data_IF_156528869363
#
_entry.id   IF_156528869363
#
_cell.length_a   1.000
_cell.length_b   1.000
_cell.length_c   1.000
_cell.angle_alpha   90.00
_cell.angle_beta   90.00
_cell.angle_gamma   90.00
#
_symmetry.space_group_name_H-M   'P 1'
#
loop_
_entity.id
_entity.type
_entity.pdbx_description
1 polymer ?
#
# COMPACT_ATOMS: atom_id res chain seq x y z
N UNK A 1 17.91 12.23 4.99
CA UNK A 1 16.83 10.70 4.89
C UNK A 1 17.05 9.44 4.26
N UNK A 2 17.39 8.46 4.12
CA UNK A 2 17.81 7.64 3.16
C UNK A 2 16.45 6.16 3.24
N UNK A 3 16.10 5.59 2.41
CA UNK A 3 15.16 4.59 2.12
C UNK A 3 15.81 3.64 2.99
N UNK A 4 16.84 3.19 2.82
CA UNK A 4 17.68 2.28 3.46
C UNK A 4 17.76 1.78 4.98
N UNK A 5 17.67 3.29 5.44
CA UNK A 5 17.65 3.37 6.86
C UNK A 5 15.98 3.42 7.34
N UNK A 6 14.96 3.63 6.62
CA UNK A 6 14.29 3.35 7.26
C UNK A 6 13.52 1.58 7.42
N UNK A 7 12.89 1.28 8.80
CA UNK A 7 12.68 0.66 8.80
C UNK A 7 11.73 -0.16 8.69
N UNK A 8 11.90 -1.52 7.89
CA UNK A 8 10.24 -2.00 7.40
C UNK A 8 9.72 -2.85 8.61
N UNK A 9 8.23 -2.62 8.02
CA UNK A 9 7.18 -3.32 9.20
C UNK A 9 5.84 -3.97 8.22
N UNK A 10 6.17 -5.22 8.73
CA UNK A 10 4.54 -6.34 7.85
C UNK A 10 3.32 -5.72 8.74
N UNK A 11 2.52 -4.92 8.21
CA UNK A 11 1.04 -4.49 8.19
C UNK A 11 0.22 -5.38 8.14
N UNK A 12 0.30 -5.96 7.10
CA UNK A 12 -0.70 -7.30 6.89
C UNK A 12 -0.09 -8.27 6.44
N UNK A 13 -0.27 -9.92 6.34
CA UNK A 13 -0.06 -11.23 5.97
C UNK A 13 0.81 -10.58 5.09
N UNK A 14 2.36 -10.74 4.59
CA UNK A 14 3.19 -10.83 3.10
C UNK A 14 2.88 -9.18 2.68
N UNK A 15 2.85 -8.27 3.21
CA UNK A 15 3.00 -7.02 3.46
C UNK A 15 4.09 -5.96 3.89
N UNK A 16 5.25 -6.06 3.43
CA UNK A 16 5.86 -5.02 4.40
C UNK A 16 6.10 -3.88 3.87
N UNK A 17 5.53 -3.14 4.91
CA UNK A 17 6.54 -1.50 3.79
C UNK A 17 7.02 -0.48 4.93
N UNK A 18 7.81 0.27 3.90
CA UNK A 18 8.55 1.43 4.73
C UNK A 18 7.93 2.62 4.72
N UNK A 19 7.47 3.77 5.38
CA UNK A 19 6.53 4.67 5.56
C UNK A 19 7.04 5.91 5.69
N UNK A 20 6.75 6.99 4.95
CA UNK A 20 7.26 8.40 5.13
C UNK A 20 5.92 9.31 5.31
N UNK A 21 5.89 9.94 6.10
CA UNK A 21 5.16 10.67 6.31
C UNK A 21 5.09 12.00 6.44
N UNK A 22 4.51 13.15 5.71
CA UNK A 22 4.62 14.70 5.96
C UNK A 22 3.70 15.13 6.33
N UNK A 23 3.48 16.24 6.13
CA UNK A 23 2.20 16.95 6.89
C UNK A 23 0.87 16.46 6.22
N UNK A 24 0.96 16.72 4.77
CA UNK A 24 0.03 15.80 4.10
C UNK A 24 -0.15 15.01 2.97
N UNK A 25 0.63 14.18 2.92
CA UNK A 25 0.97 13.11 2.15
C UNK A 25 1.44 11.94 3.12
N UNK A 26 1.26 10.87 2.53
CA UNK A 26 1.97 9.33 3.24
C UNK A 26 2.36 8.38 2.05
N UNK A 27 3.79 8.33 2.10
CA UNK A 27 4.36 7.67 1.27
C UNK A 27 4.75 6.20 1.43
N UNK A 28 4.34 5.00 0.92
CA UNK A 28 4.64 3.74 1.18
C UNK A 28 5.90 3.28 0.49
N UNK A 29 6.17 2.39 0.48
CA UNK A 29 6.67 1.66 -0.25
C UNK A 29 7.11 -0.06 0.31
N UNK A 30 6.39 -0.66 -0.60
CA UNK A 30 5.96 -2.12 -0.16
C UNK A 30 6.66 -3.24 -0.95
N UNK A 31 7.23 -4.51 -0.04
CA UNK A 31 7.29 -5.30 -0.72
C UNK A 31 6.10 -6.20 -0.28
N UNK A 32 5.81 -6.87 -1.39
CA UNK A 32 4.66 -7.53 -1.31
C UNK A 32 4.67 -9.36 -1.55
N UNK A 33 4.70 -10.27 -0.82
CA UNK A 33 4.87 -11.74 -1.15
C UNK A 33 4.07 -12.33 -2.30
N UNK A 34 4.17 -13.37 -3.42
CA UNK A 34 3.49 -14.07 -3.74
C UNK A 34 2.02 -14.30 -3.22
N UNK A 35 0.95 -14.54 -4.03
CA UNK A 35 -0.14 -14.58 -3.02
C UNK A 35 -0.94 -14.02 -2.23
N UNK A 36 -0.26 -13.16 -1.43
CA UNK A 36 -0.72 -11.82 -0.50
C UNK A 36 -1.63 -11.14 -0.94
N UNK A 37 -2.68 -10.75 -0.25
CA UNK A 37 -4.22 -10.38 -0.69
C UNK A 37 -4.28 -9.44 -0.02
N UNK A 38 -4.76 -8.22 0.09
CA UNK A 38 -5.62 -7.10 0.01
C UNK A 38 -6.91 -6.49 -0.03
N UNK A 39 -7.32 -7.18 1.49
CA UNK A 39 -8.96 -7.23 1.06
C UNK A 39 -9.29 -5.69 0.47
N UNK A 40 -10.64 -6.18 0.24
CA UNK A 40 -11.38 -5.00 -0.37
C UNK A 40 -12.02 -3.97 0.62
N UNK A 41 -11.43 -2.83 1.02
CA UNK A 41 -11.73 -1.82 1.78
C UNK A 41 -11.42 -0.49 0.47
N UNK A 42 -12.06 0.88 1.41
CA UNK A 42 -12.18 2.14 1.05
C UNK A 42 -11.72 2.81 2.30
N UNK A 43 -10.97 4.51 1.65
CA UNK A 43 -10.58 5.44 2.73
C UNK A 43 -10.57 6.77 1.87
N UNK A 44 -11.01 7.33 3.01
CA UNK A 44 -10.86 9.16 2.75
C UNK A 44 -9.79 9.62 1.37
N UNK A 45 -8.77 8.99 1.69
CA UNK A 45 -7.46 9.57 1.09
C UNK A 45 -7.60 9.00 -0.22
N UNK A 46 -7.35 9.83 -1.11
CA UNK A 46 -6.48 10.14 -2.14
C UNK A 46 -5.68 9.22 -2.44
N UNK A 47 -5.25 7.74 -3.48
CA UNK A 47 -4.59 7.02 -3.49
C UNK A 47 -3.64 7.26 -5.26
N UNK A 48 -2.55 7.12 -5.06
CA UNK A 48 -1.96 6.85 -6.38
C UNK A 48 -0.77 5.44 -6.25
N UNK A 49 -1.03 4.53 -6.43
CA UNK A 49 -0.64 3.08 -7.14
C UNK A 49 0.79 3.30 -7.90
N UNK A 50 2.02 2.87 -7.98
CA UNK A 50 2.97 2.21 -8.90
C UNK A 50 3.47 1.39 -8.67
N UNK A 51 3.07 0.12 -9.64
CA UNK A 51 3.72 -1.04 -9.98
C UNK A 51 5.04 -0.71 -10.42
N UNK A 52 6.21 -1.18 -8.91
CA UNK A 52 7.79 -0.96 -9.78
C UNK A 52 8.18 -2.38 -10.28
N UNK A 53 7.52 -3.30 -9.55
CA UNK A 53 7.94 -4.50 -10.05
C UNK A 53 7.18 -5.55 -9.91
N UNK A 54 6.81 -6.48 -10.81
CA UNK A 54 5.74 -7.65 -10.74
C UNK A 54 4.76 -7.32 -11.41
N UNK A 55 3.90 -8.75 -11.26
CA UNK A 55 2.39 -8.61 -11.66
C UNK A 55 1.48 -9.03 -10.66
N UNK A 56 0.67 -7.24 -10.22
CA UNK A 56 -0.73 -7.32 -9.22
C UNK A 56 -2.12 -7.28 -9.88
N UNK A 57 -2.57 -8.16 -8.86
CA UNK A 57 -4.28 -8.24 -9.57
C UNK A 57 -5.04 -6.89 -8.71
N UNK A 58 -5.45 -6.03 -9.20
CA UNK A 58 -6.45 -5.01 -8.91
C UNK A 58 -7.00 -4.63 -9.30
N UNK A 59 -8.62 -4.86 -7.92
CA UNK A 59 -10.20 -4.64 -8.45
C UNK A 59 -10.51 -3.07 -7.70
N UNK A 60 -10.51 -2.42 -8.75
CA UNK A 60 -10.94 -1.04 -8.59
C UNK A 60 -12.44 -0.85 -9.06
N UNK A 61 -13.14 -0.41 -7.95
CA UNK A 61 -14.95 -0.01 -7.86
C UNK A 61 -15.25 -1.35 -8.70
N UNK A 62 -14.94 -2.83 -8.40
CA UNK A 62 -15.72 -3.56 -9.08
C UNK A 62 -15.13 -4.54 -10.42
N UNK A 63 -14.06 -3.29 -11.10
CA UNK A 63 -13.03 -3.90 -12.65
C UNK A 63 -11.91 -4.11 -11.61
N UNK A 64 -11.64 -5.25 -12.50
CA UNK A 64 -10.63 -6.63 -11.64
C UNK A 64 -9.33 -6.22 -13.46
N UNK A 65 -7.86 -6.14 -12.83
CA UNK A 65 -7.26 -5.74 -14.22
C UNK A 65 -5.89 -5.99 -13.12
N UNK A 66 -5.32 -6.69 -14.74
CA UNK A 66 -3.45 -7.19 -14.16
C UNK A 66 -2.61 -5.65 -14.05
N UNK A 67 -2.13 -5.32 -13.57
CA UNK A 67 -1.09 -3.97 -13.67
C UNK A 67 0.37 -4.68 -13.42
N UNK A 68 1.22 -4.06 -14.10
CA UNK A 68 2.76 -5.15 -13.92
C UNK A 68 3.67 -3.78 -14.13
N UNK A 69 4.56 -4.00 -14.03
CA UNK A 69 5.84 -3.02 -13.90
C UNK A 69 5.82 -1.87 -15.08
N UNK A 70 5.63 -0.90 -14.17
CA UNK A 70 5.48 0.23 -14.61
C UNK A 70 4.26 1.49 -14.80
N UNK A 71 3.28 0.35 -14.35
CA UNK A 71 1.93 1.01 -14.23
C UNK A 71 1.36 1.62 -13.36
N UNK A 72 0.64 2.46 -13.52
CA UNK A 72 0.06 3.76 -12.27
C UNK A 72 -1.15 3.87 -12.36
N UNK A 73 -2.07 3.16 -11.11
CA UNK A 73 -3.44 3.58 -11.18
C UNK A 73 -3.89 4.82 -10.41
N UNK A 74 -4.96 5.71 -10.51
CA UNK A 74 -5.19 6.40 -9.41
C UNK A 74 -6.53 6.26 -8.95
N UNK A 75 -6.48 6.16 -7.73
CA UNK A 75 -7.80 5.63 -6.67
C UNK A 75 -8.47 6.38 -6.22
N UNK A 76 -9.31 7.19 -6.71
CA UNK A 76 -10.20 8.14 -6.28
C UNK A 76 -10.49 7.87 -4.29
N UNK A 77 -10.91 8.63 -4.02
CA UNK A 77 -11.50 8.84 -2.10
C UNK A 77 -12.96 8.28 -2.43
N UNK A 78 -12.48 7.36 -1.20
CA UNK A 78 -14.39 6.65 -0.85
C UNK A 78 -14.95 5.17 -1.86
N UNK A 79 -13.65 4.97 -2.94
CA UNK A 79 -13.77 4.09 -4.12
C UNK A 79 -12.97 2.35 -3.48
N UNK A 80 -14.33 1.40 -3.60
CA UNK A 80 -13.74 0.60 -3.18
C UNK A 80 -12.62 0.17 -3.77
N UNK A 81 -11.72 -0.93 -3.23
CA UNK A 81 -10.85 -1.27 -4.17
C UNK A 81 -9.82 -2.80 -3.10
N UNK A 82 -9.31 -3.37 -3.81
CA UNK A 82 -8.36 -5.09 -3.27
C UNK A 82 -7.70 -4.90 -4.50
N UNK A 83 -7.21 -6.34 -3.96
CA UNK A 83 -5.26 -6.45 -4.66
C UNK A 83 -5.29 -7.76 -4.46
N UNK A 84 -4.28 -8.36 -4.83
CA UNK A 84 -3.61 -9.80 -4.79
C UNK A 84 -2.37 -9.89 -5.84
N UNK A 85 -0.96 -10.26 -4.93
CA UNK A 85 -0.15 -10.32 -5.44
C UNK A 85 0.19 -11.37 -6.56
N UNK A 86 0.08 -11.76 -7.96
CA UNK A 86 0.27 -12.69 -8.31
C UNK A 86 1.77 -13.34 -8.73
N UNK A 87 2.72 -11.66 -8.83
CA UNK A 87 4.26 -12.86 -8.44
C UNK A 87 4.52 -11.46 -7.44
N UNK A 88 5.96 -12.14 -6.60
CA UNK A 88 6.50 -11.07 -5.84
C UNK A 88 6.31 -9.50 -6.14
N UNK A 89 6.05 -8.91 -5.51
CA UNK A 89 5.64 -7.23 -6.38
C UNK A 89 6.30 -6.31 -5.19
N UNK A 90 6.51 -5.19 -5.93
CA UNK A 90 7.38 -4.34 -5.49
C UNK A 90 6.43 -3.32 -5.42
N UNK A 91 5.39 -2.25 -4.62
CA UNK A 91 5.01 -1.44 -5.01
C UNK A 91 4.96 0.16 -4.17
N UNK A 92 4.35 1.46 -4.31
CA UNK A 92 4.69 2.45 -3.99
C UNK A 92 3.14 2.66 -4.11
N UNK A 93 3.44 3.76 -2.99
CA UNK A 93 1.58 4.35 -2.73
C UNK A 93 2.20 5.54 -2.42
N UNK A 94 1.39 6.58 -2.82
CA UNK A 94 0.99 7.97 -2.28
C UNK A 94 -0.29 8.19 -2.24
N UNK A 95 -0.78 8.48 -0.41
CA UNK A 95 -1.99 9.14 0.13
C UNK A 95 -1.72 10.23 0.45
N UNK A 96 -3.31 11.49 0.27
CA UNK A 96 -3.03 12.12 0.50
C UNK A 96 -4.76 12.09 1.17
N UNK A 97 -4.51 13.08 2.39
CA UNK A 97 -4.00 13.03 3.58
C UNK A 97 -3.44 12.36 4.10
N UNK A 98 -2.13 12.22 4.90
CA UNK A 98 -1.79 11.21 5.89
C UNK A 98 -2.77 10.64 6.42
N UNK A 99 -2.09 9.30 5.92
CA UNK A 99 -2.51 7.92 6.90
C UNK A 99 -2.49 7.70 8.02
N UNK A 100 -3.09 8.44 8.59
CA UNK A 100 -2.98 8.25 10.13
C UNK A 100 -2.64 6.97 10.82
N UNK A 101 -3.78 6.11 10.30
CA UNK A 101 -3.82 4.76 10.59
C UNK A 101 -2.30 4.17 10.32
N UNK A 102 -1.53 4.40 9.63
CA UNK A 102 -0.17 3.77 9.66
C UNK A 102 0.96 4.07 10.64
N UNK A 103 0.90 5.42 10.88
CA UNK A 103 1.37 6.25 11.75
C UNK A 103 1.41 5.93 12.66
N UNK A 104 -0.18 5.72 13.43
CA UNK A 104 -0.38 5.06 14.90
C UNK A 104 -0.71 3.49 14.69
N UNK A 105 -0.73 2.82 14.08
CA UNK A 105 -1.35 1.31 14.02
C UNK A 105 0.34 0.72 14.65
N UNK A 106 1.32 1.51 14.01
CA UNK A 106 2.64 0.55 14.38
C UNK A 106 2.80 1.28 16.24
N UNK A 107 1.99 2.22 16.54
CA UNK A 107 2.29 2.74 17.97
C UNK A 107 1.16 1.75 18.75
N UNK A 108 0.11 1.52 18.45
CA UNK A 108 -0.88 0.74 18.88
C UNK A 108 -0.23 -0.55 18.94
N UNK A 109 0.01 -1.52 17.96
CA UNK A 109 0.60 -3.05 17.96
C UNK A 109 1.78 -3.01 19.37
N UNK A 110 2.55 -1.55 19.44
CA UNK A 110 3.41 -1.90 20.87
C UNK A 110 2.54 -1.78 21.99
N UNK A 111 1.36 -1.36 22.64
CA UNK A 111 0.53 -1.50 23.40
C UNK A 111 -0.08 -2.35 23.20
N UNK A 112 -0.52 -3.20 22.72
CA UNK A 112 -1.03 -4.37 22.35
C UNK A 112 -0.93 -5.95 23.74
N UNK A 113 -1.21 -5.99 24.83
CA UNK A 113 -0.06 -7.15 25.03
C UNK A 113 0.07 -8.62 24.31
#
# INVERSE_FOLDING_TARGET
>A
MNLKEIKSKEIFPGLVGKFVHGDNITWVFWDVTKDSVVKEHQHIHEQIMHVVKGKFEFTLNGTKKIYQDGDVVIIPSNIPHSGKAITNCKLMDVFSPVREEYRWKFLWNLKEP
#
